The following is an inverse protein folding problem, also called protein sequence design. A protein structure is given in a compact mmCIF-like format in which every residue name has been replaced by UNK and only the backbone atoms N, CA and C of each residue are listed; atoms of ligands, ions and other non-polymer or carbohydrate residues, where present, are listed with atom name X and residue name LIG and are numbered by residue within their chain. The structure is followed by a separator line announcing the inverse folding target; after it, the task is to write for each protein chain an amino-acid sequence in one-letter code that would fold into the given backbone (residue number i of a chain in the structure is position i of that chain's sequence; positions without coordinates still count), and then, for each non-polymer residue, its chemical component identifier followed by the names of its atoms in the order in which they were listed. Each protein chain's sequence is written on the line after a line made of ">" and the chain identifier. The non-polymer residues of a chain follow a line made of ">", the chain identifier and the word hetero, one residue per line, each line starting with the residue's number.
data_IF_548736557274
#
_entry.id   IF_548736557274
#
_cell.length_a   1.000
_cell.length_b   1.000
_cell.length_c   1.000
_cell.angle_alpha   90.00
_cell.angle_beta   90.00
_cell.angle_gamma   90.00
#
_symmetry.space_group_name_H-M   'P 1'
#
loop_
_entity.id
_entity.type
_entity.pdbx_description
1 polymer ?
#
# COMPACT_ATOMS: atom_id res chain seq x y z
N UNK A 1 10.66 21.32 13.56
CA UNK A 1 9.68 21.93 14.01
C UNK A 1 8.47 21.67 13.04
N UNK A 2 8.19 21.04 12.06
CA UNK A 2 6.51 20.62 11.20
C UNK A 2 5.72 19.58 12.35
N UNK A 3 6.14 19.30 13.28
CA UNK A 3 5.12 18.24 14.20
C UNK A 3 4.13 19.39 15.34
N UNK A 4 4.89 20.69 14.95
CA UNK A 4 4.30 21.64 15.98
C UNK A 4 2.91 22.55 14.89
N UNK A 5 2.97 22.15 14.02
CA UNK A 5 1.93 23.04 12.72
C UNK A 5 0.82 21.80 12.40
N UNK A 6 1.40 20.57 12.71
CA UNK A 6 0.65 19.55 12.03
C UNK A 6 -0.77 19.24 13.99
N UNK A 7 -0.38 19.22 14.62
CA UNK A 7 -0.74 19.10 15.98
C UNK A 7 -1.79 20.25 16.33
N UNK A 8 -1.17 21.25 16.02
CA UNK A 8 -1.80 22.87 15.80
C UNK A 8 -3.30 23.03 15.69
N UNK A 9 -2.93 22.31 14.33
CA UNK A 9 -4.62 23.15 13.77
C UNK A 9 -5.56 22.64 13.53
N UNK A 10 -5.88 21.02 14.48
CA UNK A 10 -7.38 20.69 14.82
C UNK A 10 -7.45 21.62 16.30
N UNK A 11 -6.47 21.79 17.13
CA UNK A 11 -6.43 22.57 18.30
C UNK A 11 -7.57 23.48 18.15
N UNK A 12 -6.27 24.23 17.18
CA UNK A 12 -7.22 25.85 16.90
C UNK A 12 -8.37 25.92 16.09
N UNK A 13 -8.82 24.93 15.12
CA UNK A 13 -10.37 24.62 14.76
C UNK A 13 -11.40 24.23 15.57
N UNK A 14 -10.61 23.47 17.15
CA UNK A 14 -11.51 23.37 18.13
C UNK A 14 -11.75 24.66 18.93
N UNK A 15 -10.72 25.24 19.11
CA UNK A 15 -10.72 26.68 20.00
C UNK A 15 -12.01 27.59 19.44
N UNK A 16 -12.05 27.65 18.08
CA UNK A 16 -12.80 28.15 17.15
C UNK A 16 -14.09 28.07 17.17
N UNK A 17 -14.63 26.83 16.97
CA UNK A 17 -15.56 26.39 17.69
C UNK A 17 -16.32 26.61 18.37
N UNK A 18 -15.66 26.41 19.66
CA UNK A 18 -15.98 26.85 21.01
C UNK A 18 -15.88 27.80 21.05
N UNK A 19 -15.92 29.39 20.64
CA UNK A 19 -15.53 30.32 20.66
C UNK A 19 -16.93 31.01 19.99
N UNK A 20 -17.22 30.36 18.88
CA UNK A 20 -18.30 30.89 18.32
C UNK A 20 -19.19 30.21 18.48
N UNK A 21 -19.64 29.25 19.32
CA UNK A 21 -20.64 28.54 19.97
C UNK A 21 -21.01 29.25 21.39
N UNK A 22 -20.21 29.89 22.06
CA UNK A 22 -20.62 30.60 23.26
C UNK A 22 -20.47 32.05 23.15
N UNK A 23 -20.00 32.63 22.19
CA UNK A 23 -20.01 34.54 22.20
C UNK A 23 -20.66 34.81 21.17
N UNK A 24 -21.38 34.02 19.98
CA UNK A 24 -21.74 34.67 18.95
C UNK A 24 -23.47 34.44 19.06
N UNK A 25 -24.18 35.79 18.80
CA UNK A 25 -25.54 35.54 19.33
C UNK A 25 -26.37 35.75 17.90
N UNK A 26 -25.70 35.58 16.94
CA UNK A 26 -26.24 35.89 15.46
C UNK A 26 -26.38 34.38 15.33
N UNK A 27 -27.56 33.85 14.66
CA UNK A 27 -27.46 32.33 14.20
C UNK A 27 -26.68 32.42 12.55
N UNK A 28 -26.85 33.11 11.69
CA UNK A 28 -25.98 32.72 10.77
C UNK A 28 -24.64 32.93 10.81
N UNK A 29 -24.16 33.76 11.72
CA UNK A 29 -22.77 34.41 11.60
C UNK A 29 -22.19 33.12 12.83
N UNK A 30 -22.95 32.65 13.55
CA UNK A 30 -22.22 31.12 14.57
C UNK A 30 -22.59 30.31 13.93
N UNK A 31 -23.51 29.70 12.72
CA UNK A 31 -23.39 28.71 11.82
C UNK A 31 -22.41 28.79 11.22
N UNK A 32 -21.85 29.63 10.76
CA UNK A 32 -20.69 30.15 9.42
C UNK A 32 -19.14 29.58 10.30
N UNK A 33 -19.03 30.20 11.05
CA UNK A 33 -17.91 30.01 11.83
C UNK A 33 -18.06 28.49 12.76
N UNK A 34 -18.86 28.21 13.00
CA UNK A 34 -18.94 26.19 13.51
C UNK A 34 -18.18 25.75 12.17
N UNK A 35 -18.94 25.82 11.06
CA UNK A 35 -18.87 25.45 9.67
C UNK A 35 -16.95 25.18 9.16
N UNK A 36 -16.70 26.54 9.02
CA UNK A 36 -15.17 27.11 9.17
C UNK A 36 -14.51 26.13 9.74
N UNK A 37 -14.31 25.75 11.40
CA UNK A 37 -14.17 25.33 12.34
C UNK A 37 -14.11 23.78 12.09
N UNK A 38 -14.92 23.25 11.86
CA UNK A 38 -15.13 21.95 11.63
C UNK A 38 -13.90 21.62 10.14
N UNK A 39 -14.39 22.73 8.92
CA UNK A 39 -13.57 22.71 7.76
C UNK A 39 -11.92 22.63 8.60
N UNK A 40 -11.66 23.30 9.29
CA UNK A 40 -10.28 23.25 9.52
C UNK A 40 -9.98 22.04 10.66
N UNK A 41 -10.23 21.39 10.94
CA UNK A 41 -10.56 20.01 12.14
C UNK A 41 -10.21 19.27 10.84
N UNK A 42 -11.45 18.94 9.56
CA UNK A 42 -11.29 17.89 8.60
C UNK A 42 -10.07 17.71 7.89
N UNK A 43 -9.48 19.37 7.70
CA UNK A 43 -8.46 19.28 6.73
C UNK A 43 -7.05 18.81 7.82
N UNK A 44 -6.96 19.10 9.42
CA UNK A 44 -6.09 19.18 9.89
C UNK A 44 -5.72 17.00 10.16
N UNK A 45 -7.22 16.35 10.38
CA UNK A 45 -7.05 15.16 10.22
C UNK A 45 -6.35 14.33 9.38
N UNK A 46 -6.55 14.93 8.08
CA UNK A 46 -6.49 14.25 6.87
C UNK A 46 -5.10 14.99 6.37
N UNK A 47 -4.43 15.81 6.95
CA UNK A 47 -3.09 15.84 7.55
C UNK A 47 -2.13 15.37 8.20
N UNK A 48 -3.22 15.12 8.88
CA UNK A 48 -2.16 14.05 10.43
C UNK A 48 -2.23 12.58 9.69
N UNK A 49 -3.34 12.42 9.40
CA UNK A 49 -3.51 10.95 8.78
C UNK A 49 -2.61 10.45 7.43
N UNK A 50 -1.58 11.50 6.51
CA UNK A 50 -0.94 11.16 5.43
C UNK A 50 0.10 10.92 5.19
N UNK A 51 0.74 11.34 6.81
CA UNK A 51 2.05 10.99 7.17
C UNK A 51 1.92 9.81 8.32
N UNK A 52 0.90 8.96 8.34
CA UNK A 52 0.79 7.68 8.54
C UNK A 52 0.33 6.77 7.65
N UNK A 53 0.21 7.32 6.44
CA UNK A 53 0.61 6.55 5.13
C UNK A 53 1.77 6.63 4.37
N UNK A 54 2.82 7.14 5.25
CA UNK A 54 4.60 7.09 4.37
C UNK A 54 4.68 5.22 4.16
N UNK A 55 3.98 4.75 4.31
CA UNK A 55 4.12 2.85 4.13
C UNK A 55 4.30 2.78 2.84
N UNK A 56 3.44 3.52 2.23
CA UNK A 56 3.01 3.11 0.75
C UNK A 56 4.38 3.51 -0.35
N UNK A 57 5.17 4.43 0.29
CA UNK A 57 6.10 4.82 -0.72
C UNK A 57 7.72 3.93 -0.26
N UNK A 58 7.86 3.16 0.65
CA UNK A 58 8.55 2.75 0.96
C UNK A 58 8.86 0.97 0.39
N UNK A 59 7.99 0.66 0.14
CA UNK A 59 7.77 -0.80 -0.14
C UNK A 59 7.33 -0.59 -2.10
N UNK A 60 7.20 0.10 -2.06
CA UNK A 60 6.26 -0.24 -3.91
C UNK A 60 6.40 -1.10 -4.53
N UNK A 61 7.57 -1.32 -4.52
CA UNK A 61 8.52 -2.45 -5.59
C UNK A 61 7.67 -3.47 -5.56
N UNK A 62 8.01 -4.17 -4.27
CA UNK A 62 7.84 -5.28 -3.22
C UNK A 62 6.26 -5.34 -3.41
N UNK A 63 5.09 -4.77 -3.34
CA UNK A 63 3.37 -4.34 -3.89
C UNK A 63 3.39 -4.73 -5.48
N UNK A 64 4.03 -3.83 -6.03
CA UNK A 64 4.10 -4.10 -7.30
C UNK A 64 4.49 -5.30 -7.90
N UNK A 65 5.33 -6.09 -7.42
CA UNK A 65 5.62 -7.74 -7.85
C UNK A 65 4.77 -8.60 -6.74
N UNK A 66 3.88 -8.45 -5.62
CA UNK A 66 2.82 -8.77 -5.24
C UNK A 66 1.85 -9.14 -6.11
N UNK A 67 1.19 -7.86 -6.79
CA UNK A 67 0.10 -7.83 -7.61
C UNK A 67 0.36 -8.32 -9.13
N UNK A 68 1.52 -8.19 -9.68
CA UNK A 68 1.80 -9.23 -10.78
C UNK A 68 1.58 -10.49 -10.06
N UNK A 69 2.03 -10.75 -9.04
CA UNK A 69 1.66 -12.51 -8.66
C UNK A 69 0.27 -12.91 -8.71
N UNK A 70 -0.52 -12.12 -8.03
CA UNK A 70 -2.12 -12.07 -7.86
C UNK A 70 -2.26 -12.46 -9.11
N UNK A 71 -2.15 -11.42 -10.05
CA UNK A 71 -2.52 -11.45 -11.42
C UNK A 71 -2.42 -13.48 -12.17
N UNK A 72 -0.85 -13.56 -11.65
CA UNK A 72 -0.78 -15.17 -12.11
C UNK A 72 -1.45 -16.15 -11.61
N UNK A 73 -1.39 -15.45 -10.19
CA UNK A 73 -2.72 -16.91 -9.75
C UNK A 73 -3.96 -16.74 -10.54
N UNK A 74 -4.80 -15.88 -10.99
CA UNK A 74 -5.95 -15.95 -11.42
C UNK A 74 -5.51 -16.48 -13.14
N UNK A 75 -4.60 -16.14 -13.80
CA UNK A 75 -4.55 -16.86 -15.26
C UNK A 75 -3.86 -18.44 -14.66
N UNK A 76 -3.61 -18.56 -13.41
CA UNK A 76 -2.82 -20.15 -13.36
C UNK A 76 -4.65 -20.40 -13.39
N UNK A 77 -5.63 -19.99 -12.48
CA UNK A 77 -6.93 -20.68 -12.35
C UNK A 77 -7.70 -20.76 -13.76
N UNK A 78 -7.27 -19.90 -13.92
CA UNK A 78 -7.84 -20.00 -15.73
C UNK A 78 -7.40 -20.96 -16.60
N UNK A 79 -6.61 -21.19 -16.69
CA UNK A 79 -5.70 -22.38 -17.54
C UNK A 79 -6.14 -23.76 -17.08
N UNK A 80 -5.60 -23.76 -15.48
CA UNK A 80 -6.29 -25.50 -14.66
C UNK A 80 -7.64 -25.17 -15.12
N UNK A 81 -8.71 -24.43 -15.28
CA UNK A 81 -10.20 -24.83 -15.44
C UNK A 81 -10.11 -24.86 -16.77
N UNK A 82 -9.36 -24.01 -17.97
CA UNK A 82 -9.31 -24.87 -19.25
C UNK A 82 -8.78 -26.09 -19.92
N UNK A 83 -7.55 -26.67 -18.99
CA UNK A 83 -7.50 -27.82 -18.99
C UNK A 83 -8.03 -28.81 -18.54
N UNK A 84 -9.23 -28.76 -17.76
CA UNK A 84 -10.20 -29.32 -16.50
C UNK A 84 -11.09 -29.61 -18.32
N UNK A 85 -11.42 -29.00 -19.10
CA UNK A 85 -12.51 -28.74 -20.37
C UNK A 85 -11.68 -29.51 -22.07
N UNK A 86 -10.45 -29.35 -21.57
CA UNK A 86 -9.58 -29.35 -22.98
C UNK A 86 -8.83 -29.99 -22.29
N UNK A 87 -8.55 -31.13 -22.33
CA UNK A 87 -7.00 -32.19 -22.57
C UNK A 87 -6.06 -32.01 -23.39
N UNK A 88 -5.72 -31.17 -23.82
CA UNK A 88 -4.75 -30.72 -24.52
C UNK A 88 -3.49 -30.43 -24.31
N UNK A 89 -2.22 -30.97 -25.18
CA UNK A 89 -1.03 -31.00 -24.89
C UNK A 89 -0.78 -29.17 -24.20
N UNK A 90 -1.42 -28.15 -25.03
CA UNK A 90 -1.09 -26.77 -24.99
C UNK A 90 -1.84 -26.14 -23.56
N UNK A 91 -2.95 -26.64 -23.00
CA UNK A 91 -3.31 -26.44 -22.04
C UNK A 91 -2.48 -26.77 -20.84
N UNK A 92 -1.55 -27.78 -21.04
CA UNK A 92 -0.83 -28.49 -19.69
C UNK A 92 0.62 -27.24 -20.18
N UNK A 93 1.16 -26.75 -21.30
CA UNK A 93 1.82 -26.50 -21.81
C UNK A 93 1.99 -25.06 -21.33
N UNK A 94 0.59 -24.03 -21.33
CA UNK A 94 0.27 -22.80 -20.81
C UNK A 94 0.64 -22.85 -19.17
N UNK A 95 -0.04 -23.76 -18.06
CA UNK A 95 -0.23 -24.16 -16.95
C UNK A 95 1.26 -24.40 -16.63
N UNK A 96 2.58 -25.09 -17.37
CA UNK A 96 3.43 -25.22 -16.83
C UNK A 96 4.02 -23.65 -16.75
N UNK A 97 4.11 -23.03 -18.02
CA UNK A 97 4.53 -21.14 -18.20
C UNK A 97 3.93 -20.49 -17.04
N UNK A 98 2.71 -20.52 -16.78
CA UNK A 98 1.99 -19.90 -15.18
C UNK A 98 3.40 -20.27 -14.25
N UNK A 99 3.29 -21.45 -13.96
CA UNK A 99 3.85 -21.63 -12.86
C UNK A 99 5.42 -21.74 -12.56
N UNK A 100 6.48 -21.57 -14.03
CA UNK A 100 7.95 -21.00 -14.00
C UNK A 100 7.39 -19.22 -13.74
N UNK A 101 6.71 -18.89 -14.18
CA UNK A 101 6.35 -17.18 -13.83
C UNK A 101 5.82 -16.80 -12.30
N UNK A 102 5.24 -17.92 -12.47
CA UNK A 102 4.70 -17.33 -10.54
C UNK A 102 6.29 -18.06 -9.69
N UNK A 103 6.83 -18.82 -9.93
CA UNK A 103 8.44 -19.04 -8.82
C UNK A 103 9.00 -17.94 -9.35
N UNK A 104 9.40 -17.67 -10.51
CA UNK A 104 10.44 -16.31 -10.64
C UNK A 104 9.58 -15.07 -9.90
N UNK A 105 8.58 -14.53 -10.10
CA UNK A 105 7.63 -13.78 -9.12
C UNK A 105 8.15 -13.86 -7.92
N UNK A 106 8.12 -15.32 -7.49
CA UNK A 106 8.15 -15.04 -5.63
C UNK A 106 9.65 -14.67 -5.51
N UNK A 107 10.61 -15.81 -5.83
CA UNK A 107 12.06 -14.65 -6.03
C UNK A 107 12.46 -13.61 -6.11
N UNK A 108 11.33 -12.66 -7.33
CA UNK A 108 11.36 -11.30 -7.13
C UNK A 108 11.01 -10.59 -5.64
N UNK A 109 10.55 -11.30 -5.20
CA UNK A 109 9.33 -10.78 -4.21
C UNK A 109 10.34 -10.49 -3.09
N UNK A 110 11.35 -11.87 -2.92
CA UNK A 110 12.06 -12.11 -2.24
C UNK A 110 13.73 -11.26 -1.93
N UNK A 111 14.10 -11.24 -3.31
CA UNK A 111 14.98 -10.26 -3.41
C UNK A 111 14.37 -8.38 -3.38
N UNK A 112 12.92 -8.70 -3.10
CA UNK A 112 12.50 -7.23 -2.72
C UNK A 112 12.41 -6.81 -1.28
N UNK A 113 11.85 -7.72 -0.63
CA UNK A 113 12.04 -8.26 0.70
C UNK A 113 12.88 -7.37 1.63
N UNK A 114 12.70 -6.73 2.19
CA UNK A 114 13.73 -5.46 3.16
C UNK A 114 14.26 -4.47 2.74
N UNK A 115 13.98 -4.40 1.18
CA UNK A 115 14.82 -3.27 0.32
C UNK A 115 14.14 -1.88 1.00
N UNK A 116 14.56 -0.95 1.61
CA UNK A 116 14.50 0.61 1.32
C UNK A 116 14.41 1.70 0.24
N UNK A 117 13.83 2.02 -0.21
CA UNK A 117 14.25 3.17 -1.52
C UNK A 117 15.53 3.82 -1.22
N UNK A 118 16.78 3.35 -2.08
CA UNK A 118 17.95 4.05 -1.66
C UNK A 118 18.80 2.71 -1.83
N UNK A 119 18.32 1.90 -1.52
CA UNK A 119 19.48 0.47 -1.05
C UNK A 119 20.35 0.14 -2.73
N UNK A 120 19.80 0.99 -4.12
CA UNK A 120 19.67 0.00 -5.24
C UNK A 120 21.29 0.73 -5.62
N UNK A 121 22.02 1.04 -4.59
CA UNK A 121 23.52 1.26 -5.18
C UNK A 121 24.51 0.08 -4.91
N UNK A 122 23.85 -1.22 -3.16
CA UNK A 122 24.74 -1.88 -3.21
C UNK A 122 23.97 -3.06 -3.95
N UNK A 123 24.46 -3.27 -5.60
CA UNK A 123 23.81 -4.50 -6.16
C UNK A 123 25.09 -5.54 -5.34
N UNK A 124 24.33 -6.08 -4.92
CA UNK A 124 24.66 -7.64 -4.45
C UNK A 124 25.29 -8.44 -5.44
N UNK A 125 26.72 -8.67 -5.48
CA UNK A 125 27.48 -9.94 -6.26
C UNK A 125 25.97 -10.92 -6.44
N UNK A 126 26.13 -11.65 -7.84
CA UNK A 126 25.00 -12.33 -8.20
C UNK A 126 25.47 -13.64 -7.72
N UNK A 127 26.43 -14.27 -6.98
CA UNK A 127 26.96 -15.43 -6.45
C UNK A 127 26.31 -15.14 -4.92
N UNK A 128 25.65 -14.20 -4.30
CA UNK A 128 24.94 -14.40 -3.17
C UNK A 128 23.82 -14.92 -3.05
N UNK A 129 23.23 -14.68 -4.03
CA UNK A 129 21.40 -14.56 -3.88
C UNK A 129 21.75 -16.94 -3.78
N UNK A 130 21.29 -17.04 -2.69
CA UNK A 130 21.28 -18.25 -2.16
C UNK A 130 19.95 -18.93 -2.69
N UNK A 131 19.26 -19.77 -3.33
CA UNK A 131 18.12 -20.78 -4.26
C UNK A 131 17.31 -20.56 -2.79
N UNK A 132 16.05 -20.03 -2.85
CA UNK A 132 15.23 -20.83 -0.91
C UNK A 132 15.21 -22.45 -1.37
N UNK A 133 15.77 -23.00 -0.67
CA UNK A 133 15.32 -23.96 -0.52
C UNK A 133 14.35 -24.81 0.71
N UNK A 134 13.19 -25.03 -0.03
CA UNK A 134 12.36 -25.89 0.34
C UNK A 134 12.74 -26.76 1.33
N UNK A 135 13.14 -26.67 2.89
CA UNK A 135 13.15 -27.65 4.02
C UNK A 135 12.17 -28.28 3.86
N UNK A 136 11.65 -29.18 2.46
CA UNK A 136 10.67 -30.61 3.04
C UNK A 136 11.17 -31.57 3.97
N UNK A 137 10.95 -31.34 5.44
CA UNK A 137 11.22 -32.61 6.06
C UNK A 137 9.64 -33.03 6.78
N UNK A 138 9.21 -33.91 6.35
CA UNK A 138 8.14 -35.11 6.89
C UNK A 138 7.08 -35.00 5.87
#
# INVERSE_FOLDING_TARGET
>A
MRKIFDVGLPITGMVLVFLAALWVQDLQLRVILILIGLLLIWVGVWKLANPLYPNERRFHDLRLEVDRFIALVRDLNQAALQQRVTDSSDAQDRTASILGAMRRSVDRMAALAGREPGDRELDPDPDTVRPFQSSTSF
#
